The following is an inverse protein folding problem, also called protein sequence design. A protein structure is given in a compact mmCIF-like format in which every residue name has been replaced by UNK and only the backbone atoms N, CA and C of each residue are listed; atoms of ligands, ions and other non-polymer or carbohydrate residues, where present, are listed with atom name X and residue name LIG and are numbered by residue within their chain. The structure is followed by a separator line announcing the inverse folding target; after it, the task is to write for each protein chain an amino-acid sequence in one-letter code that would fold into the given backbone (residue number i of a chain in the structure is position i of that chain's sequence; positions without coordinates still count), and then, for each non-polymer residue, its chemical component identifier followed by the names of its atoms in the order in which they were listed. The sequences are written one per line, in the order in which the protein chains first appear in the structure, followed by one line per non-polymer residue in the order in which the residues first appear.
data_IF_849238914627
#
_entry.id   IF_849238914627
#
_cell.length_a   1.000
_cell.length_b   1.000
_cell.length_c   1.000
_cell.angle_alpha   90.00
_cell.angle_beta   90.00
_cell.angle_gamma   90.00
#
_symmetry.space_group_name_H-M   'P 1'
#
loop_
_entity.id
_entity.type
_entity.pdbx_description
1 polymer ?
#
# COMPACT_ATOMS: atom_id res chain seq x y z
N UNK A 1 35.16 -20.27 -21.27
CA UNK A 1 34.61 -18.96 -20.59
C UNK A 1 33.59 -18.92 -21.56
N UNK A 2 32.31 -19.24 -20.50
CA UNK A 2 30.82 -19.00 -20.70
C UNK A 2 30.70 -17.11 -20.39
N UNK A 3 29.90 -16.71 -21.65
CA UNK A 3 29.86 -15.26 -21.11
C UNK A 3 28.48 -15.32 -20.17
N UNK A 4 28.78 -14.32 -19.13
CA UNK A 4 28.05 -13.97 -17.72
C UNK A 4 26.71 -13.46 -18.45
N UNK A 5 25.31 -14.62 -18.92
CA UNK A 5 23.91 -14.56 -19.03
C UNK A 5 23.66 -13.39 -18.38
N UNK A 6 23.75 -12.55 -18.89
CA UNK A 6 22.85 -10.69 -18.67
C UNK A 6 21.43 -11.17 -18.20
N UNK A 7 21.46 -11.35 -16.80
CA UNK A 7 20.34 -11.31 -16.28
C UNK A 7 19.15 -10.01 -16.70
N UNK A 8 18.41 -10.76 -17.46
CA UNK A 8 17.38 -9.52 -18.14
C UNK A 8 16.53 -9.68 -17.17
N UNK A 9 16.66 -7.90 -16.22
CA UNK A 9 15.98 -7.36 -15.00
C UNK A 9 14.47 -8.07 -15.59
N UNK A 10 13.52 -7.95 -14.81
CA UNK A 10 12.18 -8.45 -15.17
C UNK A 10 11.12 -7.10 -15.60
N UNK A 11 10.54 -7.31 -16.64
CA UNK A 11 9.86 -6.28 -17.15
C UNK A 11 9.30 -5.16 -16.36
N UNK A 12 9.82 -4.19 -16.39
CA UNK A 12 8.84 -3.09 -15.37
C UNK A 12 7.60 -2.84 -14.94
N UNK A 13 6.88 -2.89 -14.04
CA UNK A 13 5.32 -3.37 -13.98
C UNK A 13 4.39 -1.67 -15.22
N UNK A 14 3.88 -2.01 -15.69
CA UNK A 14 2.63 -1.23 -16.25
C UNK A 14 1.72 -0.74 -15.17
N UNK A 15 1.82 0.35 -14.89
CA UNK A 15 0.86 1.01 -13.48
C UNK A 15 -0.50 1.95 -14.20
N UNK A 16 -1.60 2.09 -13.84
CA UNK A 16 -3.15 2.42 -14.23
C UNK A 16 -2.95 4.40 -13.84
N UNK A 17 -2.88 4.72 -15.00
CA UNK A 17 -2.91 6.48 -14.28
C UNK A 17 -4.25 6.67 -14.66
N UNK A 18 -5.01 8.02 -13.47
CA UNK A 18 -6.37 8.50 -13.65
C UNK A 18 -5.93 9.75 -13.47
N UNK A 19 -7.19 10.64 -13.71
CA UNK A 19 -7.22 12.00 -13.51
C UNK A 19 -7.71 12.06 -12.21
N UNK A 20 -8.06 13.89 -12.03
CA UNK A 20 -8.51 13.77 -10.69
C UNK A 20 -9.76 13.73 -10.14
N UNK A 21 -10.79 12.93 -11.19
CA UNK A 21 -12.09 12.43 -10.89
C UNK A 21 -12.24 10.98 -10.77
N UNK A 22 -10.63 10.15 -10.39
CA UNK A 22 -10.15 9.15 -11.08
C UNK A 22 -10.81 7.98 -11.99
N UNK A 23 -11.14 9.19 -12.69
CA UNK A 23 -10.84 8.46 -14.22
C UNK A 23 -9.51 7.98 -15.00
N UNK A 24 -9.96 6.55 -16.13
CA UNK A 24 -8.65 6.15 -16.17
C UNK A 24 -8.27 6.89 -17.33
N UNK A 25 -6.57 7.26 -17.48
CA UNK A 25 -6.37 8.23 -18.54
C UNK A 25 -5.65 7.79 -19.20
N UNK A 26 -4.62 5.84 -19.13
CA UNK A 26 -3.23 5.57 -19.89
C UNK A 26 -3.07 4.65 -18.38
N UNK A 27 -1.53 4.27 -18.99
CA UNK A 27 -0.71 3.53 -18.40
C UNK A 27 0.72 3.77 -18.49
N UNK A 28 1.29 3.69 -17.97
CA UNK A 28 2.49 3.90 -17.71
C UNK A 28 3.72 2.99 -17.02
N UNK A 29 5.28 3.02 -17.15
CA UNK A 29 5.92 2.31 -16.64
C UNK A 29 5.84 2.95 -15.04
N UNK A 30 5.96 2.42 -14.28
CA UNK A 30 5.98 2.40 -12.67
C UNK A 30 7.00 3.68 -12.47
N UNK A 31 8.35 3.79 -12.93
CA UNK A 31 9.32 4.69 -12.63
C UNK A 31 8.74 5.87 -13.59
N UNK A 32 8.41 5.70 -14.59
CA UNK A 32 7.45 7.08 -15.17
C UNK A 32 6.65 7.63 -14.17
N UNK A 33 6.18 7.13 -13.45
CA UNK A 33 4.84 7.38 -12.80
C UNK A 33 5.55 8.03 -12.05
N UNK A 34 6.61 7.28 -10.89
CA UNK A 34 6.94 8.33 -9.80
C UNK A 34 8.03 9.27 -10.02
N UNK A 35 8.46 9.30 -11.41
CA UNK A 35 9.11 10.29 -11.83
C UNK A 35 8.65 12.03 -11.93
N UNK A 36 7.61 11.55 -12.59
CA UNK A 36 6.27 12.64 -12.95
C UNK A 36 5.39 12.67 -11.94
N UNK A 37 5.23 12.19 -10.97
CA UNK A 37 4.62 12.13 -9.86
C UNK A 37 2.78 12.01 -10.06
N UNK A 38 2.90 10.95 -11.08
CA UNK A 38 1.60 11.09 -11.96
C UNK A 38 0.28 10.56 -10.66
N UNK A 39 -0.73 10.93 -11.16
CA UNK A 39 -1.74 10.71 -10.52
C UNK A 39 -2.19 9.09 -10.91
N UNK A 40 -2.36 8.03 -10.03
CA UNK A 40 -2.32 6.63 -9.93
C UNK A 40 -3.43 6.37 -9.02
N UNK A 41 -3.10 5.19 -8.81
CA UNK A 41 -4.17 3.77 -7.96
C UNK A 41 -3.66 3.23 -7.26
N UNK A 42 -3.82 2.97 -6.02
CA UNK A 42 -4.03 2.40 -5.29
C UNK A 42 -4.64 1.80 -4.14
N UNK A 43 -4.47 0.29 -3.93
CA UNK A 43 -5.12 -0.27 -2.77
C UNK A 43 -4.41 -0.36 -1.28
N UNK A 44 -5.18 -0.20 -0.24
CA UNK A 44 -4.92 -0.27 0.86
C UNK A 44 -6.06 -1.04 2.01
N UNK A 45 -5.17 -1.65 2.62
CA UNK A 45 -5.93 -3.01 2.84
C UNK A 45 -5.90 -2.57 4.32
N UNK A 46 -6.27 -2.00 5.54
CA UNK A 46 -6.34 -2.55 6.90
C UNK A 46 -6.84 -3.87 7.22
N UNK A 47 -5.50 -4.77 7.98
CA UNK A 47 -6.05 -5.43 8.40
C UNK A 47 -6.10 -6.15 10.26
N UNK A 48 -7.05 -5.76 10.70
CA UNK A 48 -7.52 -5.81 12.33
C UNK A 48 -7.83 -7.76 12.34
N UNK A 49 -7.18 -7.30 13.47
CA UNK A 49 -7.30 -9.01 14.39
C UNK A 49 -8.62 -9.02 15.13
N UNK A 50 -9.01 -10.18 15.73
CA UNK A 50 -10.18 -10.44 16.34
C UNK A 50 -10.33 -9.26 17.85
N UNK A 51 -9.27 -8.56 17.80
CA UNK A 51 -9.34 -7.72 19.42
C UNK A 51 -9.52 -6.66 18.90
N UNK A 52 -9.56 -6.36 17.19
CA UNK A 52 -9.48 -4.87 16.95
C UNK A 52 -8.77 -3.88 17.01
N UNK A 53 -6.98 -4.75 16.81
CA UNK A 53 -6.45 -4.33 16.42
C UNK A 53 -5.77 -4.17 15.15
N UNK A 54 -4.88 -2.87 14.41
CA UNK A 54 -4.52 -2.78 13.52
C UNK A 54 -3.19 -3.09 13.15
N UNK A 55 -2.98 -4.17 12.08
CA UNK A 55 -1.28 -4.47 11.85
C UNK A 55 -0.35 -3.73 10.89
N UNK A 56 0.21 -2.63 12.21
CA UNK A 56 1.56 -1.60 11.69
C UNK A 56 2.46 -2.53 10.68
N UNK A 57 2.40 -2.08 9.49
CA UNK A 57 4.05 -2.39 9.20
C UNK A 57 4.84 -1.69 8.80
N UNK A 58 6.33 -1.93 8.89
CA UNK A 58 7.55 -0.90 8.63
C UNK A 58 7.86 -1.59 7.34
N UNK A 59 8.19 -0.57 6.84
CA UNK A 59 8.36 -0.36 5.09
C UNK A 59 10.04 -0.82 5.12
N UNK A 60 10.56 -1.45 4.23
CA UNK A 60 12.06 -1.65 4.06
C UNK A 60 12.68 -0.30 3.75
N UNK A 61 14.13 -0.07 3.39
CA UNK A 61 14.99 0.55 3.28
C UNK A 61 14.99 0.89 1.99
N UNK A 62 14.63 -0.11 1.36
CA UNK A 62 14.74 -0.47 -0.32
C UNK A 62 13.10 0.30 -0.90
N UNK A 63 12.19 0.71 -0.33
CA UNK A 63 11.01 1.36 -1.07
C UNK A 63 11.57 2.30 -1.82
N UNK A 64 10.82 2.74 -3.00
CA UNK A 64 11.07 3.45 -3.62
C UNK A 64 10.26 4.88 -3.18
N UNK A 65 9.22 5.05 -2.29
CA UNK A 65 8.71 6.12 -1.30
C UNK A 65 8.73 5.70 0.01
N UNK A 66 9.11 6.54 0.34
CA UNK A 66 8.57 6.38 2.24
C UNK A 66 9.83 5.07 2.87
N UNK A 67 10.78 4.99 2.73
CA UNK A 67 11.69 3.48 2.49
C UNK A 67 11.69 4.15 4.46
N UNK A 68 11.55 2.67 5.17
CA UNK A 68 12.01 2.48 6.23
C UNK A 68 10.19 3.59 7.52
N UNK A 69 9.61 4.04 6.01
CA UNK A 69 8.34 4.40 7.27
C UNK A 69 7.43 3.36 8.00
N UNK A 70 6.78 3.96 8.61
CA UNK A 70 5.48 2.86 9.16
C UNK A 70 4.39 3.08 8.43
N UNK A 71 3.57 1.71 7.73
CA UNK A 71 2.29 2.05 7.50
C UNK A 71 1.66 1.46 7.67
N UNK A 72 0.30 2.05 7.77
CA UNK A 72 -1.02 1.29 8.14
C UNK A 72 -2.10 0.21 7.37
N UNK A 73 -0.96 0.05 6.18
CA UNK A 73 -1.87 -0.88 5.01
C UNK A 73 -0.86 -1.61 4.97
N UNK A 74 -1.55 -2.59 4.28
CA UNK A 74 -1.05 -3.42 3.49
C UNK A 74 -1.23 -3.02 1.96
N UNK A 75 -0.75 -3.66 1.08
CA UNK A 75 -1.38 -3.10 -0.61
C UNK A 75 -0.30 -2.33 -1.73
N UNK A 76 -0.71 -1.81 -2.82
CA UNK A 76 0.07 -1.06 -3.51
C UNK A 76 -0.53 -0.41 -5.08
N UNK A 77 0.43 0.05 -5.54
CA UNK A 77 0.17 0.39 -6.94
C UNK A 77 -0.90 -0.73 -7.87
N UNK A 78 -2.05 -0.33 -8.35
CA UNK A 78 -3.04 -0.74 -8.92
C UNK A 78 -2.20 -0.69 -10.51
N UNK A 79 -2.34 -2.50 -10.90
CA UNK A 79 -1.56 -2.32 -12.47
C UNK A 79 -2.53 -2.13 -12.99
N UNK A 80 -1.92 -1.65 -14.37
CA UNK A 80 -2.65 -1.87 -15.51
C UNK A 80 -3.37 -2.72 -16.33
N UNK A 81 -5.16 -2.51 -16.32
CA UNK A 81 -5.67 -3.50 -16.42
C UNK A 81 -6.19 -3.97 -15.39
N UNK A 82 -5.67 -3.77 -14.05
CA UNK A 82 -6.66 -4.69 -12.82
C UNK A 82 -7.39 -3.67 -12.03
N UNK A 83 -8.13 -4.19 -11.53
CA UNK A 83 -9.15 -3.84 -10.71
C UNK A 83 -8.92 -3.63 -9.28
N UNK A 84 -9.20 -2.75 -8.25
CA UNK A 84 -8.77 -2.17 -7.08
C UNK A 84 -8.73 -3.22 -6.12
N UNK A 85 -9.75 -4.36 -6.62
CA UNK A 85 -10.22 -5.54 -6.03
C UNK A 85 -8.98 -6.66 -6.15
N UNK A 86 -8.86 -7.10 -7.78
CA UNK A 86 -7.91 -7.55 -7.70
C UNK A 86 -6.40 -7.40 -7.19
N UNK A 87 -6.42 -6.04 -7.22
CA UNK A 87 -5.19 -5.86 -6.51
C UNK A 87 -4.53 -5.89 -4.77
N UNK A 88 -5.95 -5.57 -4.53
CA UNK A 88 -6.20 -5.34 -3.18
C UNK A 88 -5.69 -6.84 -2.87
N UNK A 89 -6.61 -7.89 -3.54
CA UNK A 89 -6.16 -9.30 -2.89
C UNK A 89 -4.55 -10.04 -3.32
N UNK A 90 -4.17 -9.62 -4.48
CA UNK A 90 -2.98 -10.12 -4.91
C UNK A 90 -2.20 -9.17 -3.64
N UNK A 91 -1.80 -7.93 -3.69
CA UNK A 91 -1.07 -7.50 -2.43
C UNK A 91 -0.97 -8.60 -1.25
N UNK A 92 -2.62 -8.16 -0.56
CA UNK A 92 -2.29 -9.11 1.24
C UNK A 92 -1.55 -10.53 0.94
N UNK A 93 -1.76 -11.16 -0.46
CA UNK A 93 -0.91 -12.35 -0.76
C UNK A 93 -0.08 -12.41 -0.98
N UNK A 94 0.82 -11.52 -1.78
CA UNK A 94 2.45 -11.29 -1.89
C UNK A 94 2.77 -10.30 -0.57
N UNK A 95 2.28 -9.80 -0.05
CA UNK A 95 2.78 -9.05 1.18
C UNK A 95 2.89 -9.74 2.98
N UNK A 96 1.75 -10.61 3.12
CA UNK A 96 1.16 -10.89 4.06
C UNK A 96 1.26 -12.61 4.15
N UNK A 97 1.43 -12.91 3.38
CA UNK A 97 1.24 -14.80 2.91
C UNK A 97 -0.52 -15.08 3.17
N UNK A 98 -1.27 -14.07 3.13
CA UNK A 98 -2.85 -14.69 3.50
C UNK A 98 -4.06 -14.22 2.49
N UNK A 99 -4.88 -14.75 2.97
CA UNK A 99 -6.47 -14.34 2.10
C UNK A 99 -7.69 -14.24 3.06
N UNK A 100 -8.31 -13.13 2.86
CA UNK A 100 -9.63 -13.01 3.68
C UNK A 100 -10.13 -11.90 2.74
N UNK A 101 -11.54 -12.09 3.16
CA UNK A 101 -12.89 -11.41 2.65
C UNK A 101 -12.50 -9.85 3.39
N UNK A 102 -12.39 -8.73 1.96
CA UNK A 102 -12.08 -7.46 1.93
C UNK A 102 -13.65 -6.89 1.84
N UNK A 103 -13.73 -5.95 2.58
CA UNK A 103 -14.82 -5.06 2.70
C UNK A 103 -14.27 -3.71 2.32
N UNK A 104 -14.77 -3.05 1.39
CA UNK A 104 -14.74 -1.65 0.69
C UNK A 104 -15.48 -0.79 1.53
N UNK A 105 -14.40 0.12 2.31
CA UNK A 105 -14.71 1.37 3.57
C UNK A 105 -15.05 3.04 2.66
N UNK A 106 -13.62 3.13 1.64
CA UNK A 106 -14.29 4.33 1.34
C UNK A 106 -12.62 4.91 0.19
N UNK A 107 -13.10 5.12 -0.76
CA UNK A 107 -11.91 5.72 -1.65
C UNK A 107 -11.42 6.99 -0.81
N UNK A 108 -10.05 7.75 -1.38
CA UNK A 108 -9.21 8.66 -0.63
C UNK A 108 -7.94 9.05 -1.07
N UNK A 109 -8.02 10.66 -2.06
CA UNK A 109 -7.20 11.00 -2.91
C UNK A 109 -6.58 11.58 -1.54
N UNK A 110 -5.13 11.28 -2.33
CA UNK A 110 -4.14 12.27 -1.18
C UNK A 110 -2.82 12.48 -1.95
N UNK A 111 -2.32 13.33 -2.05
CA UNK A 111 -1.22 14.26 -3.28
C UNK A 111 -0.35 15.41 -1.88
N UNK A 112 0.96 15.34 -2.08
CA UNK A 112 2.03 15.97 -1.86
C UNK A 112 2.78 16.19 -2.94
N UNK A 113 4.35 16.37 -3.16
CA UNK A 113 5.28 16.95 -4.07
C UNK A 113 5.44 15.67 -4.35
N UNK A 114 5.74 14.32 -3.90
CA UNK A 114 6.17 13.25 -4.50
C UNK A 114 5.41 12.26 -4.63
N UNK A 115 3.81 11.90 -4.02
CA UNK A 115 3.14 11.06 -4.54
C UNK A 115 1.39 11.46 -4.63
N UNK A 116 1.37 11.06 -5.73
CA UNK A 116 -0.69 11.39 -6.16
C UNK A 116 -0.78 9.94 -6.38
N UNK A 117 -1.90 10.33 -5.46
CA UNK A 117 -3.06 8.59 -5.47
C UNK A 117 -4.38 8.98 -5.28
N UNK A 118 -5.40 7.92 -5.69
CA UNK A 118 -6.73 8.05 -5.62
C UNK A 118 -6.21 6.65 -4.98
N UNK A 119 -6.77 6.02 -3.43
CA UNK A 119 -6.80 5.16 -2.63
C UNK A 119 -7.86 4.88 -3.04
N UNK A 120 -8.43 3.27 -2.77
CA UNK A 120 -9.28 2.20 -2.32
C UNK A 120 -9.23 1.85 -1.17
N UNK A 121 -9.68 2.00 -0.09
CA UNK A 121 -9.32 1.32 1.44
C UNK A 121 -10.42 0.66 1.84
N UNK A 122 -9.63 -0.81 1.87
CA UNK A 122 -10.58 -2.25 2.13
C UNK A 122 -10.05 -2.39 3.93
N UNK A 123 -11.15 -2.82 4.19
CA UNK A 123 -10.71 -3.80 5.62
C UNK A 123 -10.46 -5.20 5.77
N UNK A 124 -10.00 -6.17 6.26
CA UNK A 124 -10.19 -7.67 6.52
C UNK A 124 -9.49 -7.70 7.98
N UNK A 125 -10.20 -9.16 8.34
CA UNK A 125 -10.37 -9.37 9.48
C UNK A 125 -9.50 -10.79 9.84
N UNK A 126 -7.86 -10.47 10.25
CA UNK A 126 -6.96 -11.91 10.08
C UNK A 126 -5.83 -11.18 11.54
N UNK A 127 -6.02 -13.26 12.07
CA UNK A 127 -4.83 -12.84 13.66
C UNK A 127 -3.79 -13.16 13.21
N UNK A 128 -3.48 -13.67 12.29
CA UNK A 128 -2.25 -14.26 11.54
C UNK A 128 -1.83 -15.43 11.81
N UNK A 129 -1.16 -16.04 11.88
CA UNK A 129 0.35 -15.76 11.78
C UNK A 129 0.59 -15.22 9.98
N UNK A 130 1.48 -13.92 10.05
CA UNK A 130 1.39 -13.85 8.60
C UNK A 130 3.52 -13.85 7.90
N UNK A 131 3.25 -14.22 6.57
CA UNK A 131 4.52 -14.14 6.19
C UNK A 131 4.96 -13.16 5.23
N UNK A 132 5.67 -12.44 5.73
CA UNK A 132 6.34 -10.96 5.48
C UNK A 132 7.40 -11.01 4.26
N UNK A 133 6.50 -10.48 3.67
CA UNK A 133 7.34 -10.22 1.66
C UNK A 133 8.84 -9.48 1.96
N UNK A 134 9.88 -10.17 2.01
CA UNK A 134 11.22 -9.74 2.81
C UNK A 134 11.40 -8.45 2.26
N UNK A 135 10.99 -7.96 0.70
CA UNK A 135 11.31 -7.14 -0.47
C UNK A 135 10.78 -5.59 0.09
N UNK A 136 9.09 -6.02 0.27
CA UNK A 136 8.44 -4.86 0.40
C UNK A 136 8.62 -4.90 2.40
N UNK A 137 8.68 -5.61 2.97
CA UNK A 137 7.68 -5.61 5.22
C UNK A 137 9.23 -5.86 5.26
N UNK A 138 9.92 -5.14 6.61
CA UNK A 138 10.83 -5.36 7.55
C UNK A 138 9.82 -5.99 9.02
N UNK A 139 9.00 -5.68 9.37
CA UNK A 139 8.16 -5.83 10.26
C UNK A 139 7.33 -5.69 10.13
N UNK A 140 6.16 -6.15 11.78
CA UNK A 140 4.99 -5.62 11.77
C UNK A 140 4.44 -5.99 13.40
N UNK A 141 3.65 -5.58 13.60
CA UNK A 141 2.85 -5.52 15.00
C UNK A 141 1.38 -5.17 14.65
N UNK A 142 0.28 -6.16 15.76
CA UNK A 142 -0.86 -5.57 16.27
C UNK A 142 -1.15 -4.48 17.48
N UNK A 143 -1.30 -3.24 16.73
CA UNK A 143 -1.74 -2.33 17.86
C UNK A 143 -3.31 -1.70 17.42
N UNK A 144 -3.87 -0.77 18.55
CA UNK A 144 -4.70 0.03 18.28
C UNK A 144 -4.66 1.00 17.50
N UNK A 145 -6.00 1.56 17.08
CA UNK A 145 -5.59 2.98 15.47
C UNK A 145 -5.31 3.93 16.91
N UNK A 146 -5.57 4.19 18.08
CA UNK A 146 -5.24 5.23 19.12
C UNK A 146 -4.06 5.36 19.07
N UNK A 147 -3.53 3.88 19.68
CA UNK A 147 -1.90 3.70 19.98
C UNK A 147 -1.13 4.33 18.39
N UNK A 148 -1.40 3.63 17.29
CA UNK A 148 -0.83 3.80 16.53
C UNK A 148 -0.99 5.61 15.82
N UNK A 149 -2.02 6.11 16.03
CA UNK A 149 -2.04 7.40 15.89
C UNK A 149 -1.43 8.50 17.04
N UNK A 150 -0.85 8.45 18.25
CA UNK A 150 0.13 8.80 18.99
C UNK A 150 1.32 7.97 18.69
N UNK A 151 1.49 6.79 17.78
CA UNK A 151 2.71 6.88 17.28
C UNK A 151 3.23 7.62 16.46
N UNK A 152 2.40 8.04 15.53
CA UNK A 152 2.43 8.55 14.13
C UNK A 152 3.38 10.54 14.64
N UNK A 153 2.96 10.81 15.87
CA UNK A 153 3.45 12.25 16.36
C UNK A 153 5.06 12.03 16.73
N UNK A 154 5.45 10.93 17.01
CA UNK A 154 7.31 10.27 17.06
C UNK A 154 7.84 9.93 16.53
N UNK A 155 7.46 9.35 15.74
CA UNK A 155 7.32 8.34 14.44
C UNK A 155 7.28 8.58 13.24
N UNK A 156 8.08 8.12 12.22
CA UNK A 156 7.68 8.72 10.79
C UNK A 156 6.89 7.67 10.21
N UNK A 157 5.30 7.76 9.98
CA UNK A 157 4.34 7.07 8.97
C UNK A 157 4.30 7.44 7.66
N UNK A 158 3.93 7.13 6.88
CA UNK A 158 3.23 7.42 5.67
C UNK A 158 2.02 8.32 5.56
N UNK A 159 2.26 9.18 5.31
CA UNK A 159 1.25 10.95 5.33
C UNK A 159 0.14 10.15 4.92
N UNK A 160 -0.35 10.06 3.84
CA UNK A 160 -1.44 9.35 3.40
C UNK A 160 -2.13 7.98 4.23
N UNK A 161 -1.25 7.07 5.10
CA UNK A 161 -1.94 6.32 6.01
C UNK A 161 -2.19 7.16 7.07
N UNK A 162 -1.85 8.15 7.94
CA UNK A 162 -1.96 8.92 8.55
C UNK A 162 -3.64 9.45 8.37
N UNK A 163 -3.89 10.21 7.38
CA UNK A 163 -5.01 10.79 6.76
C UNK A 163 -6.20 9.43 6.82
N UNK A 164 -5.48 8.31 6.43
CA UNK A 164 -6.58 7.23 6.40
C UNK A 164 -7.13 7.10 7.60
N UNK A 165 -6.26 6.65 8.68
CA UNK A 165 -6.13 6.57 10.23
C UNK A 165 -7.20 7.31 10.89
N UNK A 166 -7.30 8.75 10.68
CA UNK A 166 -7.66 9.79 11.24
C UNK A 166 -9.40 9.59 10.81
N UNK A 167 -9.30 9.63 9.55
CA UNK A 167 -10.84 9.32 8.68
C UNK A 167 -11.65 8.28 9.37
N UNK A 168 -10.96 6.90 9.70
CA UNK A 168 -11.40 5.73 10.29
C UNK A 168 -11.87 6.32 11.88
N UNK A 169 -10.98 6.76 12.33
CA UNK A 169 -11.20 7.00 14.04
C UNK A 169 -12.15 8.04 13.84
N UNK A 170 -12.69 8.90 13.10
CA UNK A 170 -13.45 10.07 12.52
C UNK A 170 -14.82 9.34 12.37
N UNK A 171 -14.78 8.14 12.43
CA UNK A 171 -15.89 7.42 11.85
C UNK A 171 -16.25 7.57 9.99
N UNK A 172 -15.57 8.11 9.49
CA UNK A 172 -15.67 7.99 8.29
C UNK A 172 -15.58 6.85 7.10
#
# INVERSE_FOLDING_TARGET
MIPAHQRKNPPEESVQIVNRDNLVVGAVPRSRMRREALIHRASYILVFNTRDELFLQKRTATKDIYPGYWDVAAGGVVLAGESYEDSAGRELTEELGVTASLVHLFDHFYEDSANRVWGRIFRCTHDGPFTLQAEEVASGRFITVAAALALSRTEPFTPDGVEILRRIQEGG
#
